data_IF_059072244955
#
_entry.id   IF_059072244955
#
_cell.length_a   1.000
_cell.length_b   1.000
_cell.length_c   1.000
_cell.angle_alpha   90.00
_cell.angle_beta   90.00
_cell.angle_gamma   90.00
#
_symmetry.space_group_name_H-M   'P 1'
#
loop_
_entity.id
_entity.type
_entity.pdbx_description
1 polymer ?
#
# COMPACT_ATOMS: atom_id res chain seq x y z
N UNK A 1 -15.83 -12.78 17.95
CA UNK A 1 -14.67 -11.78 17.51
C UNK A 1 -15.76 -10.79 17.43
N UNK A 2 -15.20 -9.34 17.63
CA UNK A 2 -15.52 -7.84 17.37
C UNK A 2 -14.25 -7.18 16.34
N UNK A 3 -15.07 -6.55 16.10
CA UNK A 3 -14.04 -5.37 15.12
C UNK A 3 -12.76 -5.37 15.54
N UNK A 4 -12.48 -5.05 16.83
CA UNK A 4 -11.62 -4.43 17.35
C UNK A 4 -10.19 -6.07 17.52
N UNK A 5 -10.81 -7.02 18.08
CA UNK A 5 -10.07 -8.08 17.95
C UNK A 5 -9.93 -8.44 16.68
N UNK A 6 -10.29 -8.35 15.73
CA UNK A 6 -10.08 -8.63 14.18
C UNK A 6 -8.83 -7.52 13.99
N UNK A 7 -8.99 -6.41 14.25
CA UNK A 7 -8.13 -5.73 14.13
C UNK A 7 -6.54 -6.02 14.45
N UNK A 8 -6.45 -6.55 15.64
CA UNK A 8 -5.38 -7.19 16.72
C UNK A 8 -4.77 -8.44 16.26
N UNK A 9 -5.75 -9.14 15.65
CA UNK A 9 -5.46 -10.15 15.01
C UNK A 9 -4.65 -10.06 13.49
N UNK A 10 -5.06 -8.91 12.72
CA UNK A 10 -4.50 -8.46 11.22
C UNK A 10 -3.15 -7.89 12.18
N UNK A 11 -3.06 -7.03 13.12
CA UNK A 11 -1.83 -6.37 13.40
C UNK A 11 -0.90 -7.21 13.75
N UNK A 12 -1.37 -8.17 14.70
CA UNK A 12 -0.54 -9.56 14.77
C UNK A 12 0.02 -10.33 13.55
N UNK A 13 -0.59 -10.87 12.64
CA UNK A 13 -0.32 -11.55 11.91
C UNK A 13 0.44 -10.53 10.68
N UNK A 14 0.36 -9.27 10.11
CA UNK A 14 0.89 -8.41 9.94
C UNK A 14 2.81 -8.07 10.28
N UNK A 15 2.63 -8.05 11.20
CA UNK A 15 3.83 -8.55 11.89
C UNK A 15 4.92 -9.62 12.50
N UNK A 16 3.97 -10.74 12.74
CA UNK A 16 4.74 -12.21 12.81
C UNK A 16 4.64 -13.02 12.11
N UNK A 17 3.94 -12.85 10.56
CA UNK A 17 3.97 -13.93 9.48
C UNK A 17 4.96 -13.69 8.75
N UNK A 18 5.38 -14.69 8.43
CA UNK A 18 5.90 -14.61 7.18
C UNK A 18 5.22 -14.60 5.72
N UNK A 19 4.21 -15.16 5.88
CA UNK A 19 2.88 -14.84 4.57
C UNK A 19 1.53 -14.23 5.33
N UNK A 20 1.52 -12.98 5.72
CA UNK A 20 0.38 -12.45 6.00
C UNK A 20 -1.04 -12.64 5.22
N UNK A 21 -0.54 -13.01 3.75
CA UNK A 21 -1.95 -13.07 3.15
C UNK A 21 -2.93 -14.24 3.25
N UNK A 22 -2.26 -15.17 3.92
CA UNK A 22 -3.09 -15.98 3.99
C UNK A 22 -3.91 -16.58 4.88
N UNK A 23 -3.58 -15.63 6.28
CA UNK A 23 -4.99 -14.86 7.24
C UNK A 23 -5.58 -14.28 6.48
N UNK A 24 -5.11 -13.04 5.79
CA UNK A 24 -5.76 -12.04 5.35
C UNK A 24 -6.90 -12.63 4.22
N UNK A 25 -6.38 -13.23 3.31
CA UNK A 25 -7.47 -14.04 2.72
C UNK A 25 -8.40 -15.09 3.55
N UNK A 26 -8.39 -16.01 4.58
CA UNK A 26 -9.30 -16.69 5.10
C UNK A 26 -10.11 -15.56 6.06
N UNK A 27 -9.66 -14.62 6.10
CA UNK A 27 -10.74 -13.45 7.35
C UNK A 27 -11.60 -12.82 5.86
N UNK A 28 -11.05 -12.65 4.60
CA UNK A 28 -11.96 -11.73 3.49
C UNK A 28 -13.54 -12.51 3.46
N UNK A 29 -13.56 -13.85 3.72
CA UNK A 29 -14.94 -14.36 3.16
C UNK A 29 -15.77 -14.48 4.65
N UNK A 30 -15.29 -13.39 5.51
CA UNK A 30 -16.01 -13.67 6.38
C UNK A 30 -16.97 -13.00 6.49
N UNK A 31 -17.95 -12.72 7.59
CA UNK A 31 -19.60 -11.64 7.14
C UNK A 31 -18.40 -10.20 8.30
N UNK A 32 -17.67 -10.63 9.37
CA UNK A 32 -17.52 -9.43 10.04
C UNK A 32 -16.49 -8.62 8.76
N UNK A 33 -15.42 -9.14 8.03
CA UNK A 33 -14.83 -8.35 7.37
C UNK A 33 -15.93 -7.43 5.99
N UNK A 34 -16.88 -7.45 5.45
CA UNK A 34 -17.62 -6.60 5.07
C UNK A 34 -18.25 -5.72 5.78
N UNK A 35 -18.51 -5.85 7.03
CA UNK A 35 -19.02 -4.67 7.93
C UNK A 35 -17.54 -3.14 8.10
N UNK A 36 -18.21 -1.97 8.15
CA UNK A 36 -17.01 -1.09 8.33
C UNK A 36 -16.42 -0.91 9.26
N UNK A 37 -15.36 -0.46 9.70
CA UNK A 37 -14.46 -0.19 8.60
C UNK A 37 -13.78 -1.14 7.21
N UNK A 38 -13.24 -2.36 8.05
CA UNK A 38 -13.20 -3.55 6.82
C UNK A 38 -13.73 -3.82 5.59
N UNK A 39 -15.07 -3.39 5.36
CA UNK A 39 -16.00 -3.02 3.93
C UNK A 39 -15.14 -2.02 3.18
N UNK A 40 -14.03 -1.03 3.89
CA UNK A 40 -13.11 -0.31 2.69
C UNK A 40 -12.08 -1.57 2.15
N UNK A 41 -11.75 -2.47 2.80
CA UNK A 41 -10.71 -3.19 2.07
C UNK A 41 -11.04 -4.25 1.56
N UNK A 42 -12.10 -4.77 1.79
CA UNK A 42 -12.92 -6.11 1.21
C UNK A 42 -13.43 -5.62 -0.38
N UNK A 43 -13.91 -4.13 -0.74
CA UNK A 43 -14.03 -3.65 -1.92
C UNK A 43 -13.00 -3.57 -2.95
N UNK A 44 -11.67 -4.12 -2.43
CA UNK A 44 -10.51 -4.15 -3.06
C UNK A 44 -10.77 -5.34 -3.97
N UNK A 45 -11.37 -6.30 -3.44
CA UNK A 45 -11.25 -7.72 -4.27
C UNK A 45 -12.34 -7.24 -5.26
N UNK A 46 -13.62 -6.66 -5.61
CA UNK A 46 -14.06 -5.66 -6.51
C UNK A 46 -13.69 -4.40 -7.56
N UNK A 47 -12.75 -4.09 -7.38
CA UNK A 47 -11.99 -3.44 -8.11
C UNK A 47 -10.77 -4.03 -9.18
N UNK A 48 -11.52 -3.90 -9.99
CA UNK A 48 -10.14 -4.59 -11.43
C UNK A 48 -9.06 -3.47 -11.79
N UNK A 49 -8.10 -4.23 -12.33
CA UNK A 49 -7.37 -3.21 -12.49
C UNK A 49 -6.61 -3.50 -13.84
N UNK A 50 -5.90 -2.39 -14.65
CA UNK A 50 -5.31 -3.11 -15.66
C UNK A 50 -4.83 -3.96 -15.96
N UNK A 51 -5.14 -5.02 -16.88
CA UNK A 51 -4.45 -6.51 -16.85
C UNK A 51 -2.77 -6.50 -17.79
N UNK A 52 -2.56 -5.11 -18.23
CA UNK A 52 -1.57 -4.99 -18.86
C UNK A 52 -0.63 -4.28 -17.76
N UNK A 53 -0.45 -3.92 -16.76
CA UNK A 53 -0.20 -3.23 -15.88
C UNK A 53 -0.06 -4.43 -14.15
N UNK A 54 -1.11 -5.27 -14.07
CA UNK A 54 -2.12 -5.78 -13.02
C UNK A 54 -2.34 -7.25 -13.29
N UNK A 55 -1.66 -7.94 -13.87
CA UNK A 55 -2.10 -9.12 -14.48
C UNK A 55 -2.78 -10.66 -13.77
N UNK A 56 -2.42 -10.01 -12.02
CA UNK A 56 -2.63 -10.40 -10.96
C UNK A 56 -4.10 -10.23 -11.26
N UNK A 57 -4.88 -9.14 -11.94
CA UNK A 57 -6.42 -8.77 -11.34
C UNK A 57 -6.90 -8.15 -10.68
N UNK A 58 -7.20 -8.18 -9.70
CA UNK A 58 -8.84 -6.93 -8.85
C UNK A 58 -7.27 -6.39 -7.62
N UNK A 59 -7.07 -5.50 -6.67
CA UNK A 59 -6.67 -4.60 -5.96
C UNK A 59 -6.29 -5.73 -5.04
N UNK A 60 -7.20 -6.48 -4.50
CA UNK A 60 -6.75 -7.37 -3.49
C UNK A 60 -5.66 -7.93 -3.41
N UNK A 61 -6.41 -8.87 -4.50
CA UNK A 61 -4.73 -9.63 -4.90
C UNK A 61 -3.32 -9.15 -5.54
N UNK A 62 -3.41 -7.94 -5.86
CA UNK A 62 -2.48 -7.23 -5.76
C UNK A 62 -1.89 -6.93 -4.52
N UNK A 63 -2.75 -6.17 -3.65
CA UNK A 63 -2.05 -6.17 -2.14
C UNK A 63 -1.74 -6.91 -1.42
N UNK A 64 -2.27 -8.24 -1.34
CA UNK A 64 -1.90 -9.49 -0.88
C UNK A 64 -0.43 -9.86 -1.11
N UNK A 65 0.15 -9.85 -2.29
CA UNK A 65 1.03 -10.03 -2.84
C UNK A 65 2.14 -9.26 -2.25
N UNK A 66 1.81 -8.05 -2.26
CA UNK A 66 2.34 -6.28 -1.89
C UNK A 66 2.54 -6.71 -0.10
N UNK A 67 1.81 -7.49 0.21
CA UNK A 67 1.85 -7.07 1.98
C UNK A 67 3.15 -8.87 2.22
N UNK A 68 2.95 -9.77 1.82
CA UNK A 68 3.69 -10.85 1.79
C UNK A 68 5.29 -10.41 1.18
N UNK A 69 5.44 -9.13 -0.24
CA UNK A 69 6.78 -8.65 0.25
C UNK A 69 7.38 -8.08 0.85
N UNK A 70 6.31 -7.39 1.90
CA UNK A 70 6.66 -6.15 2.88
C UNK A 70 7.13 -6.87 3.69
N UNK A 71 6.72 -8.05 4.23
CA UNK A 71 6.73 -9.70 5.66
C UNK A 71 8.32 -9.66 5.77
N UNK A 72 9.10 -9.84 4.08
CA UNK A 72 10.17 -10.61 3.93
C UNK A 72 11.49 -9.19 4.33
N UNK A 73 10.78 -7.77 4.01
CA UNK A 73 11.51 -6.78 4.25
C UNK A 73 10.81 -5.83 5.11
N UNK A 74 10.15 -6.75 6.28
CA UNK A 74 9.84 -6.24 7.60
C UNK A 74 10.87 -5.73 8.72
N UNK A 75 12.29 -6.33 8.72
CA UNK A 75 13.17 -6.40 9.81
C UNK A 75 14.42 -5.28 9.28
N UNK A 76 14.21 -4.70 7.83
CA UNK A 76 14.84 -3.38 7.31
C UNK A 76 14.00 -2.17 8.03
N UNK A 77 12.94 -2.47 8.06
CA UNK A 77 11.96 -1.04 8.30
C UNK A 77 12.33 -0.49 9.59
N UNK A 78 12.60 0.51 9.68
CA UNK A 78 12.96 1.23 11.43
C UNK A 78 11.37 1.33 12.04
N UNK A 79 10.78 1.22 11.29
CA UNK A 79 8.93 1.46 11.53
C UNK A 79 8.43 0.14 11.36
N UNK A 80 8.17 -0.74 11.56
CA UNK A 80 7.67 -2.28 10.89
C UNK A 80 6.40 -2.47 11.17
N UNK A 81 5.20 -1.56 11.87
CA UNK A 81 4.19 -1.88 11.97
C UNK A 81 3.24 -0.62 11.26
N UNK A 82 4.21 0.31 10.94
CA UNK A 82 3.97 1.81 10.16
C UNK A 82 3.79 1.32 9.04
N UNK A 83 5.03 0.64 8.58
CA UNK A 83 5.47 -0.22 7.38
C UNK A 83 4.92 -1.10 6.28
N UNK A 84 4.01 -1.89 7.52
CA UNK A 84 3.17 -3.37 7.02
C UNK A 84 1.67 -2.64 6.86
N UNK A 85 1.33 -1.75 7.93
CA UNK A 85 -0.12 -1.27 7.64
C UNK A 85 -0.54 -0.35 6.54
N UNK A 86 1.09 0.70 5.97
CA UNK A 86 0.92 0.70 5.12
C UNK A 86 1.00 0.30 3.77
N UNK A 87 1.69 -1.20 3.42
CA UNK A 87 1.29 -2.52 2.59
C UNK A 87 0.25 -2.86 2.51
N UNK A 88 -0.35 -2.95 3.54
CA UNK A 88 -1.63 -3.42 3.41
C UNK A 88 -2.70 -1.84 2.78
N UNK A 89 -2.41 -1.05 3.01
CA UNK A 89 -3.52 0.21 2.95
C UNK A 89 -3.44 0.91 2.00
N UNK A 90 -2.00 0.75 0.95
CA UNK A 90 -1.30 1.67 -0.22
C UNK A 90 -2.49 2.27 -0.86
N UNK A 91 -3.28 1.28 -1.46
CA UNK A 91 -4.44 1.01 -2.53
C UNK A 91 -5.67 1.28 -2.12
N UNK A 92 -5.67 1.36 -0.76
CA UNK A 92 -7.09 1.47 -0.20
C UNK A 92 -8.33 2.78 -1.11
N UNK A 93 -7.61 3.40 -1.64
CA UNK A 93 -8.38 4.63 -2.71
C UNK A 93 -8.97 4.48 -3.89
N UNK A 94 -8.16 2.84 -4.54
CA UNK A 94 -8.64 2.94 -5.80
C UNK A 94 -10.00 2.42 -5.85
N UNK A 95 -11.08 2.10 -4.65
CA UNK A 95 -12.38 1.79 -5.47
C UNK A 95 -12.99 2.97 -5.08
N UNK A 96 -13.01 4.07 -4.82
CA UNK A 96 -13.13 5.36 -5.02
C UNK A 96 -12.69 6.06 -6.36
N UNK A 97 -11.70 5.87 -7.17
CA UNK A 97 -11.11 6.60 -7.99
C UNK A 97 -10.84 5.47 -9.44
N UNK A 98 -11.51 4.38 -9.04
CA UNK A 98 -10.84 3.75 -9.92
C UNK A 98 -12.15 3.84 -11.03
N UNK A 99 -11.86 4.11 -12.59
CA UNK A 99 -13.05 4.07 -13.97
C UNK A 99 -12.37 3.34 -14.92
N UNK A 100 -13.41 2.96 -15.82
CA UNK A 100 -12.73 1.95 -17.49
C UNK A 100 -13.73 3.14 -18.47
N UNK A 101 -12.67 3.56 -18.69
CA UNK A 101 -12.93 4.26 -19.87
C UNK A 101 -12.28 4.46 -21.40
N UNK A 102 -13.09 3.06 -22.39
CA UNK A 102 -12.62 3.10 -23.68
C UNK A 102 -11.58 1.54 -23.72
N UNK A 103 -12.15 0.92 -22.83
CA UNK A 103 -11.32 -0.60 -21.99
C UNK A 103 -10.32 -0.51 -21.69
N UNK A 104 -9.61 1.02 -21.20
CA UNK A 104 -8.49 1.01 -19.85
C UNK A 104 -9.06 1.61 -18.74
N UNK A 105 -8.51 1.33 -17.53
CA UNK A 105 -8.89 1.01 -16.50
C UNK A 105 -7.82 1.92 -15.61
N UNK A 106 -7.87 2.99 -14.83
CA UNK A 106 -7.22 3.99 -14.30
C UNK A 106 -7.56 4.40 -12.93
N UNK A 107 -6.76 4.72 -12.11
CA UNK A 107 -7.07 4.98 -11.05
C UNK A 107 -6.81 5.87 -10.54
N UNK A 108 -6.90 7.48 -10.67
CA UNK A 108 -6.53 9.09 -10.76
C UNK A 108 -6.57 9.50 -9.10
N UNK A 109 -5.27 9.69 -8.64
CA UNK A 109 -5.53 10.28 -7.23
C UNK A 109 -5.95 9.47 -6.63
N UNK A 110 -5.88 8.10 -6.61
CA UNK A 110 -6.03 7.46 -5.67
C UNK A 110 -5.19 7.15 -4.37
N UNK A 111 -4.19 7.66 -4.70
CA UNK A 111 -3.04 8.17 -3.36
C UNK A 111 -3.34 9.26 -2.35
N UNK A 112 -4.04 9.67 -2.38
CA UNK A 112 -4.88 11.17 -1.86
C UNK A 112 -5.86 10.43 -1.07
N UNK A 113 -7.06 10.12 -2.14
CA UNK A 113 -7.87 9.59 -1.42
C UNK A 113 -7.76 8.30 -0.56
N UNK A 114 -6.99 7.45 -0.81
CA UNK A 114 -5.91 6.39 0.31
C UNK A 114 -5.60 6.95 1.45
N UNK A 115 -4.80 8.32 1.22
CA UNK A 115 -4.51 8.85 2.62
C UNK A 115 -5.76 9.11 3.88
N UNK A 116 -6.33 10.04 3.03
CA UNK A 116 -7.91 9.80 3.81
C UNK A 116 -8.49 8.66 4.72
N UNK A 117 -8.47 7.96 3.52
CA UNK A 117 -9.15 6.61 3.92
C UNK A 117 -8.58 5.86 4.72
N UNK A 118 -7.39 5.64 4.75
CA UNK A 118 -6.61 5.33 5.65
C UNK A 118 -6.42 5.51 7.04
N UNK A 119 -7.07 7.18 7.03
CA UNK A 119 -6.75 7.95 8.53
C UNK A 119 -8.19 7.19 9.09
N UNK A 120 -9.62 7.09 8.30
CA UNK A 120 -10.78 6.87 8.74
C UNK A 120 -10.83 6.00 9.57
N UNK A 121 -9.74 4.91 8.53
CA UNK A 121 -9.88 2.95 9.21
C UNK A 121 -9.34 2.86 10.17
N UNK A 122 -7.86 3.67 10.64
CA UNK A 122 -7.39 3.54 11.62
C UNK A 122 -7.82 4.00 12.87
N UNK A 123 -8.21 5.14 12.71
CA UNK A 123 -9.19 6.27 13.19
C UNK A 123 -9.90 5.31 14.41
N UNK A 124 -10.93 4.34 13.87
CA UNK A 124 -11.98 3.35 14.56
C UNK A 124 -11.30 3.06 15.45
N UNK A 125 -10.01 2.10 15.54
CA UNK A 125 -9.47 1.22 15.97
C UNK A 125 -8.11 1.33 17.06
N UNK A 126 -7.83 2.81 17.01
CA UNK A 126 -6.68 3.50 17.64
C UNK A 126 -6.52 5.08 17.44
N UNK A 127 -6.45 5.91 18.48
CA UNK A 127 -5.94 7.35 18.80
C UNK A 127 -4.41 7.65 18.93
N UNK A 128 -3.28 6.51 18.23
CA UNK A 128 -2.15 6.71 18.28
C UNK A 128 -2.04 7.90 17.08
N UNK A 129 -2.03 8.94 16.88
CA UNK A 129 -2.19 10.16 16.20
C UNK A 129 -0.50 10.04 14.93
N UNK A 130 0.44 9.45 15.78
CA UNK A 130 1.79 9.42 15.02
C UNK A 130 2.12 8.14 14.03
N UNK A 131 1.35 7.08 14.77
CA UNK A 131 1.20 5.91 13.78
C UNK A 131 0.25 6.25 12.72
N UNK A 132 -0.76 6.90 12.82
CA UNK A 132 -1.83 6.81 11.64
C UNK A 132 -1.46 8.44 10.97
N UNK A 133 -0.94 9.06 11.32
CA UNK A 133 0.34 10.31 10.47
C UNK A 133 1.09 9.32 9.51
N UNK A 134 1.99 8.89 9.96
CA UNK A 134 2.65 7.94 9.23
C UNK A 134 2.37 7.41 8.07
N UNK A 135 1.32 5.94 8.69
CA UNK A 135 0.69 5.20 7.75
C UNK A 135 0.12 6.18 6.23
N UNK A 136 -0.25 7.29 7.06
CA UNK A 136 -1.38 7.91 5.67
C UNK A 136 -0.44 8.71 5.03
N UNK A 137 1.00 8.97 5.02
CA UNK A 137 2.09 9.84 4.57
C UNK A 137 2.91 8.64 3.64
N UNK A 138 3.16 7.40 4.31
CA UNK A 138 3.50 7.01 3.19
C UNK A 138 2.80 6.03 1.92
N UNK A 139 1.23 6.07 2.54
CA UNK A 139 0.16 5.92 1.09
C UNK A 139 -0.10 7.47 0.18
N UNK A 140 -0.01 8.66 0.84
CA UNK A 140 0.04 9.77 0.01
C UNK A 140 1.49 9.43 -1.09
N UNK A 141 2.01 9.06 -0.46
CA UNK A 141 3.99 9.54 -1.39
C UNK A 141 4.05 8.01 -2.07
N UNK A 142 3.18 6.87 -1.85
CA UNK A 142 3.44 5.75 -2.42
C UNK A 142 3.66 5.69 -4.04
N UNK A 143 2.55 6.40 -4.84
CA UNK A 143 3.22 6.90 -6.42
C UNK A 143 4.39 7.48 -6.78
N UNK A 144 4.75 8.15 -5.67
CA UNK A 144 6.30 9.01 -6.38
C UNK A 144 7.46 8.41 -6.70
N UNK A 145 7.51 7.22 -5.95
CA UNK A 145 8.80 6.15 -6.86
C UNK A 145 8.60 6.21 -8.28
N UNK A 146 7.61 6.30 -8.75
CA UNK A 146 6.83 6.00 -10.44
C UNK A 146 7.46 7.42 -10.67
N UNK A 147 7.18 8.55 -10.11
CA UNK A 147 6.93 9.93 -10.53
C UNK A 147 8.43 10.32 -10.91
N UNK A 148 9.11 10.03 -9.58
CA UNK A 148 10.38 10.71 -9.83
C UNK A 148 11.25 9.96 -10.34
N UNK A 149 11.61 8.68 -10.40
CA UNK A 149 12.17 7.97 -11.25
C UNK A 149 11.84 7.84 -12.95
N UNK A 150 10.82 8.69 -13.56
CA UNK A 150 10.38 8.55 -14.69
C UNK A 150 10.51 10.30 -15.19
N UNK A 151 10.87 11.00 -14.21
CA UNK A 151 10.77 12.48 -14.55
C UNK A 151 9.56 13.00 -14.72
N UNK A 152 8.63 12.81 -14.08
CA UNK A 152 6.60 13.01 -14.34
C UNK A 152 6.76 14.53 -13.33
N UNK A 153 6.28 15.67 -14.59
CA UNK A 153 6.23 16.94 -13.95
C UNK A 153 4.73 17.27 -12.35
N UNK A 154 4.70 15.47 -11.81
CA UNK A 154 4.15 15.46 -10.88
C UNK A 154 4.77 14.72 -9.54
N UNK A 155 6.35 14.91 -9.39
CA UNK A 155 6.88 14.22 -8.98
C UNK A 155 6.92 15.58 -8.21
N UNK A 156 7.19 15.21 -6.13
CA UNK A 156 7.60 15.84 -5.29
C UNK A 156 8.44 15.77 -4.42
N UNK A 157 9.75 15.63 -4.45
CA UNK A 157 10.69 15.44 -4.08
C UNK A 157 10.84 16.15 -2.80
N UNK A 158 10.25 17.65 -2.95
CA UNK A 158 10.40 18.40 -1.50
C UNK A 158 9.15 17.83 -0.50
N UNK A 159 8.38 17.32 -0.53
CA UNK A 159 7.55 16.98 -0.37
C UNK A 159 7.15 15.90 0.12
N UNK A 160 8.39 14.64 -0.39
CA UNK A 160 8.76 13.37 0.68
C UNK A 160 9.42 13.89 1.51
N UNK A 161 10.78 14.35 1.55
CA UNK A 161 11.73 14.71 2.00
C UNK A 161 10.92 15.14 3.30
N UNK A 162 9.96 16.67 3.10
CA UNK A 162 9.22 17.42 4.43
C UNK A 162 7.98 16.42 5.05
N UNK A 163 7.49 15.20 4.64
CA UNK A 163 7.02 14.83 5.48
C UNK A 163 6.70 13.30 5.35
N UNK A 164 7.99 12.63 5.12
CA UNK A 164 7.91 11.10 5.09
C UNK A 164 9.43 10.83 5.06
N UNK A 165 9.91 9.41 5.42
CA UNK A 165 11.29 8.69 5.30
C UNK A 165 11.39 8.16 4.25
N UNK A 166 12.19 9.03 3.36
CA UNK A 166 12.31 7.95 2.43
C UNK A 166 12.92 6.77 1.87
N UNK A 167 13.75 6.64 2.99
CA UNK A 167 14.49 5.05 2.74
C UNK A 167 12.84 4.11 3.12
N UNK A 168 11.59 4.65 3.93
CA UNK A 168 10.32 3.64 4.50
C UNK A 168 9.53 3.48 3.34
N UNK A 169 9.77 4.92 2.27
CA UNK A 169 9.10 5.18 1.61
C UNK A 169 9.52 4.48 -0.06
N UNK A 170 10.66 4.29 -0.06
CA UNK A 170 11.73 3.15 -1.00
C UNK A 170 11.45 1.73 -1.06
N UNK A 171 11.51 1.41 0.54
CA UNK A 171 11.00 0.17 1.12
C UNK A 171 9.65 -0.43 0.75
N UNK A 172 8.50 0.74 1.04
CA UNK A 172 7.06 0.17 0.32
C UNK A 172 6.98 0.45 -1.48
N UNK A 173 7.87 1.01 -1.67
CA UNK A 173 7.47 1.39 -3.29
C UNK A 173 8.30 -0.28 -4.23
N UNK A 174 9.66 -0.71 -3.34
CA UNK A 174 9.96 -1.69 -3.79
C UNK A 174 9.48 -3.03 -3.49
N UNK A 175 8.31 -3.38 -2.66
CA UNK A 175 7.47 -4.44 -2.54
C UNK A 175 6.01 -4.08 -3.33
N UNK A 176 5.21 -3.17 -3.66
CA UNK A 176 4.55 -2.44 -4.33
C UNK A 176 4.98 -2.99 -5.88
N UNK A 177 6.27 -2.81 -6.60
CA UNK A 177 6.76 -3.68 -7.81
C UNK A 177 6.82 -4.48 -7.53
N UNK A 178 7.38 -5.54 -6.84
CA UNK A 178 7.61 -6.77 -6.28
C UNK A 178 6.66 -8.02 -6.72
N UNK A 179 5.72 -7.12 -5.44
CA UNK A 179 4.34 -7.63 -5.27
C UNK A 179 3.46 -7.66 -6.46
N UNK A 180 3.83 -8.46 -7.67
CA UNK A 180 2.76 -8.28 -9.11
C UNK A 180 3.69 -9.93 -9.87
N UNK A 181 2.54 -9.77 -10.77
CA UNK A 181 2.92 -11.02 -12.00
C UNK A 181 4.26 -10.45 -12.91
N UNK A 182 5.65 -11.63 -12.87
CA UNK A 182 6.16 -11.33 -13.77
C UNK A 182 7.38 -10.16 -13.77
N UNK A 183 7.56 -9.42 -12.53
CA UNK A 183 8.17 -8.36 -12.01
C UNK A 183 10.12 -8.49 -12.33
N UNK A 184 10.52 -7.80 -13.22
CA UNK A 184 11.87 -7.47 -12.89
C UNK A 184 12.49 -6.79 -11.78
N UNK A 185 13.31 -7.73 -11.23
CA UNK A 185 13.67 -7.60 -9.61
C UNK A 185 14.93 -6.93 -9.88
N UNK A 186 15.61 -7.49 -11.00
CA UNK A 186 16.92 -6.50 -11.07
C UNK A 186 16.60 -4.85 -11.90
N UNK A 187 15.22 -4.63 -12.74
CA UNK A 187 14.86 -3.27 -12.96
C UNK A 187 14.52 -2.39 -11.85
N UNK A 188 13.84 -3.21 -11.09
CA UNK A 188 12.97 -2.34 -9.90
C UNK A 188 13.89 -2.31 -8.97
N UNK A 189 15.06 -2.93 -8.61
CA UNK A 189 16.47 -2.21 -7.64
C UNK A 189 16.91 -1.35 -8.45
N UNK A 190 17.06 -0.97 -9.62
CA UNK A 190 17.81 -0.02 -10.09
C UNK A 190 16.91 1.38 -10.32
N UNK A 191 15.40 1.07 -9.90
CA UNK A 191 14.52 2.53 -9.87
C UNK A 191 14.57 2.71 -8.65
N UNK A 192 14.00 1.91 -7.59
CA UNK A 192 14.67 2.21 -6.33
C UNK A 192 15.62 3.12 -6.12
N UNK A 193 17.16 2.42 -6.48
CA UNK A 193 18.17 2.74 -6.57
C UNK A 193 18.69 4.72 -7.12
N UNK A 194 17.67 5.24 -8.07
CA UNK A 194 17.47 6.21 -9.09
C UNK A 194 16.98 6.82 -7.67
N UNK A 195 15.17 6.23 -7.64
CA UNK A 195 14.50 7.18 -6.54
C UNK A 195 15.19 7.90 -5.51
N UNK A 196 16.29 7.02 -4.77
CA UNK A 196 16.79 6.75 -3.79
C UNK A 196 17.99 8.21 -3.54
N UNK A 197 18.86 8.06 -4.97
CA UNK A 197 19.88 9.29 -5.50
C UNK A 197 19.23 10.45 -6.06
N UNK A 198 18.20 10.83 -6.71
CA UNK A 198 17.12 11.90 -6.67
C UNK A 198 16.72 12.69 -5.31
N UNK A 199 16.21 12.23 -4.57
CA UNK A 199 15.32 12.11 -3.27
C UNK A 199 16.85 12.75 -2.32
N UNK A 200 17.76 11.95 -2.57
CA UNK A 200 19.09 12.34 -1.49
C UNK A 200 20.07 13.87 -2.03
N UNK A 201 19.93 13.76 -3.17
CA UNK A 201 21.60 14.39 -3.75
C UNK A 201 20.81 15.83 -4.63
N UNK A 202 19.29 16.06 -4.99
CA UNK A 202 18.52 16.66 -5.26
C UNK A 202 17.84 18.03 -4.59
#
# INVERSE_FOLDING_TARGET
MTLHELYMEIDSHLLLDEKPSDYLNEIYGQPLFSEYPFSMLHALGKTMQSPVHHPEGNVWNHTMMVVDEAAKLRSKSHQQRVFMWAALLHDIGKPETTEERGGKITSYNHEKVGAELSKKFLSVFTDDDEFIRDVCQLILYHMQILFVVKDMRFADVFGIRANTDIRELALLGLCDRMGRTNSDIAQEKKNIDIFMNKCLNE
#
